data_IF_822527890950
#
_entry.id   IF_822527890950
#
_cell.length_a   1.000
_cell.length_b   1.000
_cell.length_c   1.000
_cell.angle_alpha   90.00
_cell.angle_beta   90.00
_cell.angle_gamma   90.00
#
_symmetry.space_group_name_H-M   'P 1'
#
loop_
_entity.id
_entity.type
_entity.pdbx_description
1 polymer ?
#
# COMPACT_ATOMS: atom_id res chain seq x y z
N UNK A 1 -8.87 19.30 7.99
CA UNK A 1 -7.75 19.38 6.48
C UNK A 1 -8.75 18.93 4.96
N UNK A 2 -8.49 19.22 4.18
CA UNK A 2 -9.04 18.27 2.87
C UNK A 2 -8.06 16.94 2.74
N UNK A 3 -8.40 16.06 3.02
CA UNK A 3 -8.24 14.46 2.89
C UNK A 3 -7.58 14.44 0.99
N UNK A 4 -6.83 14.77 0.89
CA UNK A 4 -5.67 14.49 -0.58
C UNK A 4 -5.76 12.86 -0.88
N UNK A 5 -6.56 12.51 -1.59
CA UNK A 5 -7.03 11.51 -2.35
C UNK A 5 -5.28 10.91 -2.84
N UNK A 6 -4.96 9.51 -2.23
CA UNK A 6 -3.69 9.61 -2.63
C UNK A 6 -3.90 7.81 -3.44
N UNK A 7 -3.65 7.86 -4.79
CA UNK A 7 -3.88 6.67 -6.03
C UNK A 7 -2.16 6.15 -5.42
N UNK A 8 -2.17 4.83 -6.14
CA UNK A 8 -1.09 4.13 -5.82
C UNK A 8 -0.87 3.54 -7.62
N UNK A 9 -0.13 4.01 -8.28
CA UNK A 9 0.68 3.74 -9.76
C UNK A 9 1.36 3.14 -9.60
N UNK A 10 1.88 2.72 -9.12
CA UNK A 10 3.11 1.65 -9.46
C UNK A 10 4.59 1.80 -8.46
N UNK A 11 5.30 0.30 -8.70
CA UNK A 11 6.91 0.29 -8.29
C UNK A 11 7.75 0.43 -8.94
N UNK A 12 9.01 0.97 -8.98
CA UNK A 12 10.08 0.52 -9.67
C UNK A 12 11.36 0.06 -8.91
N UNK A 13 12.37 -0.38 -9.36
CA UNK A 13 13.47 -0.52 -8.23
C UNK A 13 14.31 -0.16 -9.29
N UNK A 14 15.71 0.47 -8.22
CA UNK A 14 16.79 0.34 -9.04
C UNK A 14 17.93 -0.55 -8.06
N UNK A 15 19.36 -0.12 -8.45
CA UNK A 15 20.43 -1.03 -7.34
C UNK A 15 20.31 -0.27 -6.08
N UNK A 16 19.90 0.61 -5.57
CA UNK A 16 19.90 0.97 -4.28
C UNK A 16 18.54 1.28 -3.67
N UNK A 17 17.43 1.95 -4.41
CA UNK A 17 16.57 2.31 -4.09
C UNK A 17 15.24 1.72 -4.62
N UNK A 18 13.86 1.19 -3.99
CA UNK A 18 13.04 0.98 -4.37
C UNK A 18 11.81 2.31 -4.44
N UNK A 19 11.34 2.70 -5.70
CA UNK A 19 10.51 3.76 -6.14
C UNK A 19 9.59 3.49 -5.79
N UNK A 20 8.70 4.29 -5.37
CA UNK A 20 6.86 4.13 -4.90
C UNK A 20 6.43 5.35 -5.68
N UNK A 21 5.54 4.90 -6.65
CA UNK A 21 4.55 5.92 -7.57
C UNK A 21 3.41 6.54 -7.09
N UNK A 22 2.91 7.47 -6.97
CA UNK A 22 1.63 7.25 -6.72
C UNK A 22 1.15 8.80 -7.12
N UNK A 23 -0.39 9.18 -7.65
CA UNK A 23 -1.29 10.52 -7.35
C UNK A 23 -1.45 10.86 -6.60
N UNK A 24 -1.51 12.44 -6.04
CA UNK A 24 -2.02 12.81 -5.16
C UNK A 24 -3.48 14.14 -5.97
N UNK A 25 -4.09 13.87 -5.07
CA UNK A 25 -5.44 14.93 -5.65
C UNK A 25 -6.75 14.46 -6.66
N UNK A 26 -7.66 15.09 -6.91
CA UNK A 26 -8.47 14.32 -7.58
C UNK A 26 -8.88 14.87 -8.76
N UNK A 27 -9.50 14.36 -9.92
CA UNK A 27 -9.86 14.90 -10.90
C UNK A 27 -9.09 15.43 -11.78
N UNK A 28 -9.12 16.37 -12.26
CA UNK A 28 -7.52 17.56 -13.00
C UNK A 28 -7.04 18.01 -12.39
N UNK A 29 -6.95 17.76 -10.96
CA UNK A 29 -5.66 17.97 -10.25
C UNK A 29 -4.96 17.05 -9.59
N UNK A 30 -4.87 16.10 -10.01
CA UNK A 30 -4.00 15.37 -9.62
C UNK A 30 -2.92 15.48 -10.06
N UNK A 31 -1.35 15.14 -9.19
CA UNK A 31 -0.59 15.48 -9.44
C UNK A 31 0.27 14.27 -9.55
N UNK A 32 2.02 13.91 -10.22
CA UNK A 32 2.06 12.49 -9.95
C UNK A 32 3.33 12.86 -8.87
N UNK A 33 3.48 11.88 -7.89
CA UNK A 33 4.62 11.91 -6.99
C UNK A 33 5.17 10.74 -7.00
N UNK A 34 6.79 10.44 -6.41
CA UNK A 34 6.81 9.27 -5.95
C UNK A 34 8.15 9.51 -4.91
N UNK A 35 8.17 8.39 -4.27
CA UNK A 35 8.63 8.42 -2.83
C UNK A 35 9.78 7.41 -2.86
N UNK A 36 11.14 7.42 -2.46
CA UNK A 36 12.49 7.13 -2.96
C UNK A 36 12.80 6.14 -1.75
N UNK A 37 12.73 4.95 -1.47
CA UNK A 37 13.18 4.01 -0.45
C UNK A 37 14.43 3.13 -0.23
N UNK A 38 15.70 3.39 0.25
CA UNK A 38 17.14 2.97 -0.22
C UNK A 38 16.56 1.35 0.54
N UNK A 39 17.11 0.55 0.10
CA UNK A 39 17.36 -0.51 0.20
C UNK A 39 17.65 -0.93 1.65
N UNK A 40 18.63 0.03 2.42
CA UNK A 40 18.67 -0.17 3.89
C UNK A 40 17.44 -0.17 4.85
N UNK A 41 16.67 0.58 4.41
CA UNK A 41 15.62 0.87 5.14
C UNK A 41 14.86 -0.48 4.84
N UNK A 42 14.78 -1.21 3.82
CA UNK A 42 13.85 -2.41 4.04
C UNK A 42 14.27 -3.48 4.47
N UNK A 43 15.66 -3.48 4.95
CA UNK A 43 16.30 -4.82 5.64
C UNK A 43 16.09 -3.97 7.39
N UNK A 44 15.38 -2.68 7.66
CA UNK A 44 15.09 -2.31 9.33
C UNK A 44 14.54 -3.05 9.95
N UNK A 45 14.60 -3.71 11.02
CA UNK A 45 13.60 -4.21 11.34
C UNK A 45 12.29 -3.97 12.06
N UNK A 46 12.51 -2.43 12.25
CA UNK A 46 11.03 -1.48 12.56
C UNK A 46 10.30 -1.18 11.63
N UNK A 47 10.86 -0.98 10.41
CA UNK A 47 10.10 -0.98 8.85
C UNK A 47 9.87 -2.35 8.32
N UNK A 48 10.39 -3.19 8.35
CA UNK A 48 9.77 -5.00 8.48
C UNK A 48 8.48 -4.62 8.95
N UNK A 49 8.35 -4.71 10.46
CA UNK A 49 7.50 -4.71 11.23
C UNK A 49 6.73 -4.13 11.11
N UNK A 50 6.46 -2.49 10.61
CA UNK A 50 5.30 -2.00 10.32
C UNK A 50 4.36 -2.06 9.37
N UNK A 51 5.23 -2.98 8.09
CA UNK A 51 4.65 -3.45 6.49
C UNK A 51 3.70 -4.57 7.48
N UNK A 52 4.46 -5.47 8.19
CA UNK A 52 3.85 -6.69 7.78
C UNK A 52 2.94 -6.61 8.59
N UNK A 53 2.52 -5.47 9.79
CA UNK A 53 1.62 -5.36 10.77
C UNK A 53 0.30 -4.84 9.59
N UNK A 54 1.08 -3.84 8.80
CA UNK A 54 -0.13 -3.04 7.52
C UNK A 54 -0.79 -4.16 6.61
N UNK A 55 0.21 -5.01 6.57
CA UNK A 55 -0.47 -6.11 5.53
C UNK A 55 -1.21 -6.93 6.25
N UNK A 56 -1.13 -7.82 7.85
CA UNK A 56 -2.15 -7.96 8.65
C UNK A 56 -3.12 -7.15 8.64
N UNK A 57 -3.39 -5.81 9.01
CA UNK A 57 -4.73 -5.16 9.34
C UNK A 57 -5.55 -5.56 7.99
N UNK A 58 -4.98 -4.97 6.76
CA UNK A 58 -5.71 -5.03 5.68
C UNK A 58 -6.06 -6.26 4.94
N UNK A 59 -5.33 -7.80 5.19
CA UNK A 59 -5.93 -9.06 5.25
C UNK A 59 -7.09 -9.16 6.31
N UNK A 60 -6.80 -8.96 7.14
CA UNK A 60 -7.84 -9.25 8.41
C UNK A 60 -9.38 -8.56 8.07
N UNK A 61 -9.19 -7.28 7.61
CA UNK A 61 -10.08 -6.57 6.83
C UNK A 61 -11.01 -7.09 6.12
N UNK A 62 -9.88 -7.53 4.89
CA UNK A 62 -10.40 -8.69 3.71
C UNK A 62 -11.08 -10.14 4.27
N UNK A 63 -10.76 -10.56 5.71
CA UNK A 63 -11.08 -11.60 5.85
C UNK A 63 -12.31 -11.73 6.35
N UNK A 64 -12.72 -10.48 7.25
CA UNK A 64 -13.64 -10.49 8.14
C UNK A 64 -15.40 -9.63 7.19
N UNK A 65 -14.75 -9.04 6.09
CA UNK A 65 -15.63 -8.78 5.05
C UNK A 65 -15.89 -9.91 3.79
N UNK A 66 -15.01 -10.93 3.66
CA UNK A 66 -15.57 -12.61 3.09
C UNK A 66 -16.79 -13.34 3.85
N UNK A 67 -17.49 -13.17 3.17
CA UNK A 67 -18.89 -13.66 3.35
C UNK A 67 -18.46 -15.40 2.57
N UNK A 68 -18.26 -16.73 4.15
CA UNK A 68 -18.33 -17.94 3.51
C UNK A 68 -19.18 -18.01 2.91
N UNK A 69 -18.26 -19.22 1.13
CA UNK A 69 -18.94 -19.48 0.13
C UNK A 69 -20.11 -20.87 0.28
N UNK A 70 -20.27 -21.19 1.77
CA UNK A 70 -21.29 -22.03 2.17
C UNK A 70 -22.40 -21.75 2.29
N UNK A 71 -22.90 -20.81 1.56
CA UNK A 71 -24.83 -21.15 1.61
C UNK A 71 -25.33 -22.16 0.51
N UNK A 72 -24.84 -22.83 -0.37
CA UNK A 72 -25.55 -23.34 -1.64
C UNK A 72 -25.46 -25.19 -1.60
N UNK A 73 -25.45 -25.75 0.18
CA UNK A 73 -25.55 -27.10 0.23
C UNK A 73 -26.11 -27.49 1.37
N UNK A 74 -27.49 -26.85 1.21
CA UNK A 74 -28.72 -26.79 1.85
C UNK A 74 -29.83 -27.36 0.58
#
# INVERSE_FOLDING_TARGET
MAKYEIEFEGIGSSARDLVVFFTVGRDAAKRYCHVKVPYSALTDPVIVERCNTAVADRLRAAWEEDEPFIRDWQ
#
